data_IF_703106718259
#
_entry.id   IF_703106718259
#
_cell.length_a   1.000
_cell.length_b   1.000
_cell.length_c   1.000
_cell.angle_alpha   90.00
_cell.angle_beta   90.00
_cell.angle_gamma   90.00
#
_symmetry.space_group_name_H-M   'P 1'
#
loop_
_entity.id
_entity.type
_entity.pdbx_description
1 polymer ?
#
# COMPACT_ATOMS: atom_id res chain seq x y z
N UNK A 1 -31.54 -29.93 -68.17
CA UNK A 1 -31.36 -30.99 -67.07
C UNK A 1 -30.64 -30.31 -65.91
N UNK A 2 -30.74 -30.05 -64.62
CA UNK A 2 -29.94 -29.87 -63.47
C UNK A 2 -28.68 -30.08 -63.06
N UNK A 3 -27.59 -29.48 -63.12
CA UNK A 3 -26.15 -30.03 -62.93
C UNK A 3 -26.33 -29.82 -61.59
N UNK A 4 -26.47 -30.76 -60.57
CA UNK A 4 -26.75 -30.74 -59.41
C UNK A 4 -25.10 -30.71 -58.87
N UNK A 5 -24.40 -29.25 -57.78
CA UNK A 5 -23.16 -29.58 -58.06
C UNK A 5 -22.58 -30.63 -57.03
N UNK A 6 -21.55 -31.27 -56.87
CA UNK A 6 -21.49 -32.48 -55.91
C UNK A 6 -21.53 -31.97 -54.54
N UNK A 7 -22.80 -32.50 -53.68
CA UNK A 7 -23.14 -32.22 -52.47
C UNK A 7 -22.20 -32.91 -51.47
N UNK A 8 -21.18 -34.16 -51.92
CA UNK A 8 -20.05 -34.48 -51.10
C UNK A 8 -18.66 -33.83 -51.00
N UNK A 9 -18.51 -32.47 -52.23
CA UNK A 9 -17.69 -31.55 -51.81
C UNK A 9 -17.90 -30.55 -51.12
N UNK A 10 -19.23 -29.96 -50.47
CA UNK A 10 -19.53 -29.35 -49.95
C UNK A 10 -19.55 -29.47 -48.33
N UNK A 11 -19.97 -30.86 -48.29
CA UNK A 11 -20.17 -31.43 -46.99
C UNK A 11 -18.68 -31.63 -46.45
N UNK A 12 -17.48 -32.09 -47.48
CA UNK A 12 -16.40 -31.92 -46.86
C UNK A 12 -15.80 -30.76 -46.07
N UNK A 13 -16.29 -29.47 -46.90
CA UNK A 13 -15.54 -28.06 -46.89
C UNK A 13 -16.32 -27.57 -45.75
N UNK A 14 -17.46 -28.05 -45.29
CA UNK A 14 -18.24 -27.54 -43.92
C UNK A 14 -17.14 -28.75 -43.11
N UNK A 15 -16.92 -29.22 -42.78
CA UNK A 15 -16.25 -30.54 -41.44
C UNK A 15 -14.87 -29.42 -41.71
N UNK A 16 -13.81 -29.66 -42.89
CA UNK A 16 -12.81 -29.05 -42.21
C UNK A 16 -12.98 -27.75 -42.04
N UNK A 17 -14.03 -26.54 -42.18
CA UNK A 17 -13.84 -25.52 -41.64
C UNK A 17 -14.70 -25.45 -40.10
N UNK A 18 -15.40 -26.58 -39.74
CA UNK A 18 -15.38 -26.93 -38.05
C UNK A 18 -14.62 -27.47 -37.38
N UNK A 19 -13.65 -27.81 -37.90
CA UNK A 19 -12.62 -28.87 -37.53
C UNK A 19 -11.70 -27.41 -37.12
N UNK A 20 -11.43 -26.65 -38.12
CA UNK A 20 -10.27 -25.49 -37.87
C UNK A 20 -10.62 -24.38 -36.90
N UNK A 21 -12.47 -24.18 -36.77
CA UNK A 21 -12.82 -23.29 -35.63
C UNK A 21 -12.57 -24.13 -34.37
N UNK A 22 -12.73 -25.37 -34.38
CA UNK A 22 -11.97 -25.89 -32.62
C UNK A 22 -11.05 -25.79 -32.45
N UNK A 23 -9.62 -25.51 -33.72
CA UNK A 23 -8.57 -25.79 -33.03
C UNK A 23 -8.29 -23.70 -33.07
N UNK A 24 -8.83 -22.96 -32.92
CA UNK A 24 -8.57 -21.62 -32.99
C UNK A 24 -7.92 -21.82 -31.33
N UNK A 25 -6.29 -21.69 -31.44
CA UNK A 25 -6.08 -21.85 -30.09
C UNK A 25 -6.57 -21.01 -28.89
N UNK A 26 -7.03 -21.96 -28.11
CA UNK A 26 -7.37 -21.97 -26.81
C UNK A 26 -5.88 -21.10 -25.67
N UNK A 27 -5.84 -19.78 -26.42
CA UNK A 27 -4.93 -18.88 -25.28
C UNK A 27 -5.08 -19.68 -24.00
N UNK A 28 -3.75 -20.33 -23.84
CA UNK A 28 -3.85 -21.25 -22.65
C UNK A 28 -3.77 -19.77 -21.30
N UNK A 29 -4.28 -20.26 -20.65
CA UNK A 29 -5.14 -19.35 -19.27
C UNK A 29 -3.70 -19.08 -18.92
N UNK A 30 -3.18 -18.04 -18.81
CA UNK A 30 -2.27 -17.79 -17.56
C UNK A 30 -1.89 -18.32 -16.07
N UNK A 31 -1.65 -18.63 -16.24
CA UNK A 31 -1.31 -19.02 -14.81
C UNK A 31 -1.13 -18.10 -13.59
N UNK A 32 -1.99 -17.97 -12.44
CA UNK A 32 -0.78 -17.57 -11.30
C UNK A 32 0.44 -16.59 -11.32
N UNK A 33 0.68 -17.80 -11.53
CA UNK A 33 2.75 -17.56 -11.73
C UNK A 33 2.81 -16.83 -12.95
N UNK A 34 2.70 -17.05 -13.93
CA UNK A 34 2.63 -16.39 -15.32
C UNK A 34 2.36 -14.89 -15.19
N UNK A 35 1.43 -14.52 -14.57
CA UNK A 35 1.07 -13.15 -14.05
C UNK A 35 1.88 -12.44 -12.87
N UNK A 36 2.20 -13.20 -12.23
CA UNK A 36 3.10 -12.68 -10.97
C UNK A 36 4.29 -12.23 -11.74
N UNK A 37 5.06 -13.09 -12.27
CA UNK A 37 6.18 -12.52 -13.01
C UNK A 37 5.96 -10.84 -14.08
N UNK A 38 5.09 -11.14 -14.65
CA UNK A 38 4.45 -9.52 -15.40
C UNK A 38 4.17 -8.69 -14.21
N UNK A 39 4.17 -8.63 -13.56
CA UNK A 39 3.77 -8.22 -12.15
C UNK A 39 4.85 -7.66 -11.86
N UNK A 40 6.01 -8.62 -11.44
CA UNK A 40 7.29 -7.96 -11.06
C UNK A 40 8.29 -7.75 -11.83
N UNK A 41 7.96 -7.56 -13.12
CA UNK A 41 8.78 -7.07 -14.41
C UNK A 41 8.17 -5.41 -14.46
N UNK A 42 6.77 -5.58 -14.50
CA UNK A 42 6.33 -4.44 -14.61
C UNK A 42 6.72 -3.27 -13.24
N UNK A 43 6.76 -3.53 -12.03
CA UNK A 43 7.54 -3.13 -11.26
C UNK A 43 9.18 -3.10 -10.81
N UNK A 44 9.55 -3.27 -11.42
CA UNK A 44 11.38 -3.35 -12.02
C UNK A 44 11.52 -2.06 -13.12
N UNK A 45 10.17 -2.11 -13.91
CA UNK A 45 10.44 -0.81 -14.71
C UNK A 45 9.96 0.08 -14.08
N UNK A 46 8.85 0.19 -13.23
CA UNK A 46 8.54 1.59 -12.26
C UNK A 46 10.47 1.90 -11.90
N UNK A 47 11.10 1.00 -10.78
CA UNK A 47 12.30 1.07 -10.89
C UNK A 47 13.50 1.55 -11.20
N UNK A 48 13.29 1.27 -12.49
CA UNK A 48 14.72 1.52 -13.31
C UNK A 48 14.51 2.92 -14.21
N UNK A 49 12.92 3.06 -14.28
CA UNK A 49 12.57 4.49 -14.51
C UNK A 49 12.83 5.84 -13.90
N UNK A 50 13.03 5.32 -12.24
CA UNK A 50 13.16 6.45 -10.92
C UNK A 50 14.53 6.09 -10.48
N UNK A 51 15.26 5.18 -10.95
CA UNK A 51 16.36 5.08 -10.35
C UNK A 51 17.61 6.01 -10.96
N UNK A 52 18.77 6.05 -10.04
CA UNK A 52 20.23 6.98 -10.39
C UNK A 52 19.80 8.40 -10.60
N UNK A 53 18.77 9.28 -9.77
CA UNK A 53 18.39 10.88 -10.39
C UNK A 53 19.72 11.63 -10.13
N UNK A 54 20.60 12.35 -10.74
CA UNK A 54 21.21 13.26 -10.12
C UNK A 54 20.99 14.62 -9.43
N UNK A 55 21.97 14.61 -8.17
CA UNK A 55 21.51 15.38 -7.38
C UNK A 55 21.20 17.26 -8.00
N UNK A 56 21.45 16.88 -9.42
CA UNK A 56 21.14 18.79 -10.26
C UNK A 56 19.47 18.75 -10.75
N UNK A 57 19.04 17.09 -10.45
CA UNK A 57 17.22 17.23 -10.86
C UNK A 57 16.91 17.57 -8.78
N UNK A 58 17.75 17.55 -8.47
CA UNK A 58 17.10 17.65 -6.82
C UNK A 58 15.61 18.46 -6.37
N UNK A 59 15.31 20.20 -7.28
CA UNK A 59 14.53 20.74 -6.93
C UNK A 59 13.08 20.14 -8.03
N UNK A 60 13.57 19.11 -9.59
CA UNK A 60 12.59 19.00 -9.76
C UNK A 60 12.12 17.32 -9.53
N UNK A 61 12.11 16.43 -8.62
CA UNK A 61 11.67 15.23 -8.30
C UNK A 61 9.95 15.54 -7.53
N UNK A 62 9.54 14.49 -7.58
CA UNK A 62 8.29 14.67 -6.83
C UNK A 62 8.44 13.09 -6.71
N UNK A 63 7.87 13.24 -5.16
CA UNK A 63 7.58 12.26 -4.75
C UNK A 63 5.99 11.16 -4.75
N UNK A 64 6.09 10.30 -5.73
CA UNK A 64 4.99 9.22 -5.58
C UNK A 64 4.79 8.32 -5.18
N UNK A 65 3.61 7.93 -4.70
CA UNK A 65 3.49 6.52 -4.21
C UNK A 65 2.55 5.23 -5.28
N UNK A 66 2.65 4.16 -5.10
CA UNK A 66 1.76 3.32 -5.42
C UNK A 66 1.37 2.35 -3.82
N UNK A 67 0.12 2.54 -3.59
CA UNK A 67 -0.50 2.34 -2.84
C UNK A 67 -1.30 1.07 -3.08
N UNK A 68 -1.35 -0.01 -2.59
CA UNK A 68 -2.33 -1.26 -2.43
C UNK A 68 -2.67 -0.93 -1.01
N UNK A 69 -3.75 -2.09 -0.62
CA UNK A 69 -4.72 -1.92 0.26
C UNK A 69 -3.96 -1.98 2.12
N UNK A 70 -2.69 -2.28 2.39
CA UNK A 70 -2.10 -2.05 2.93
C UNK A 70 -0.19 -2.14 2.54
N UNK A 71 0.16 -1.91 1.94
CA UNK A 71 1.17 -1.72 1.35
C UNK A 71 1.46 -0.32 0.58
N UNK A 72 2.58 0.53 0.55
CA UNK A 72 2.57 2.01 0.08
C UNK A 72 4.42 1.75 -0.27
N UNK A 73 4.32 2.20 -1.58
CA UNK A 73 5.81 2.51 -1.90
C UNK A 73 5.94 3.57 -2.72
N UNK A 74 7.18 4.41 -2.36
CA UNK A 74 7.29 5.64 -2.76
C UNK A 74 8.59 5.76 -3.58
N UNK A 75 8.27 6.69 -4.47
CA UNK A 75 9.55 6.94 -5.87
C UNK A 75 9.31 8.22 -5.99
N UNK A 76 11.10 8.30 -6.20
CA UNK A 76 11.37 9.48 -6.50
C UNK A 76 11.15 9.94 -8.24
N UNK A 77 10.48 10.97 -8.74
CA UNK A 77 9.69 10.90 -10.53
C UNK A 77 10.23 12.37 -10.44
N UNK A 78 11.28 12.19 -11.82
CA UNK A 78 11.88 13.79 -12.10
C UNK A 78 11.01 14.18 -12.62
N UNK A 79 10.21 15.23 -12.71
CA UNK A 79 9.43 16.15 -13.41
C UNK A 79 9.13 15.38 -15.53
N UNK A 80 10.11 15.48 -15.87
CA UNK A 80 10.47 15.02 -17.24
C UNK A 80 10.04 13.65 -17.26
N UNK A 81 9.64 12.95 -16.67
CA UNK A 81 9.77 11.55 -16.40
C UNK A 81 8.50 11.33 -16.03
N UNK A 82 7.59 11.93 -15.51
CA UNK A 82 6.49 11.82 -14.51
C UNK A 82 5.06 11.33 -15.66
N UNK A 83 4.85 11.62 -16.73
CA UNK A 83 3.60 11.06 -17.81
C UNK A 83 4.42 9.75 -18.17
N UNK A 84 5.35 9.19 -18.09
CA UNK A 84 6.03 7.63 -18.29
C UNK A 84 5.52 7.02 -17.06
N UNK A 85 5.81 7.43 -15.89
CA UNK A 85 5.62 7.24 -15.06
C UNK A 85 4.46 6.94 -14.51
N UNK A 86 3.61 7.80 -14.70
CA UNK A 86 1.53 6.96 -14.53
C UNK A 86 1.15 6.42 -15.25
N UNK A 87 1.91 6.32 -16.75
CA UNK A 87 1.44 5.52 -17.69
C UNK A 87 1.94 3.89 -17.37
N UNK A 88 3.38 3.55 -16.82
CA UNK A 88 3.60 2.12 -16.30
C UNK A 88 3.00 2.08 -14.55
N UNK A 89 2.32 2.89 -14.23
CA UNK A 89 1.62 2.87 -12.58
C UNK A 89 -0.05 2.56 -13.06
N UNK A 90 -0.84 3.30 -13.84
CA UNK A 90 -1.76 2.52 -14.48
C UNK A 90 -1.76 1.08 -14.98
N UNK A 91 -0.52 0.86 -16.08
CA UNK A 91 -0.51 -0.52 -16.06
C UNK A 91 0.04 -1.54 -15.15
N UNK A 92 0.39 -1.23 -14.01
CA UNK A 92 0.96 -1.85 -12.90
C UNK A 92 -0.41 -2.49 -12.21
N UNK A 93 -1.26 -1.63 -12.25
CA UNK A 93 -2.42 -1.82 -11.63
C UNK A 93 -3.66 -2.56 -12.56
N UNK A 94 -3.32 -2.40 -14.38
CA UNK A 94 -4.25 -3.21 -14.52
C UNK A 94 -3.69 -5.07 -14.74
N UNK A 95 -2.48 -4.99 -14.29
CA UNK A 95 -1.76 -6.34 -14.44
C UNK A 95 -2.51 -6.78 -12.95
N UNK A 96 -2.08 -5.73 -11.79
CA UNK A 96 -2.43 -6.74 -10.34
C UNK A 96 -3.83 -6.70 -10.20
N UNK A 97 -4.73 -5.87 -10.80
CA UNK A 97 -6.51 -6.34 -11.28
C UNK A 97 -6.55 -7.73 -11.87
N UNK A 98 -5.76 -7.58 -12.71
CA UNK A 98 -5.95 -9.16 -13.72
C UNK A 98 -5.10 -10.50 -12.83
N UNK A 99 -4.44 -10.41 -12.17
CA UNK A 99 -3.36 -11.26 -11.33
C UNK A 99 -4.77 -11.50 -10.24
N UNK A 100 -4.86 -10.44 -9.87
CA UNK A 100 -6.11 -11.04 -8.65
C UNK A 100 -7.11 -11.94 -8.80
N UNK A 101 -7.96 -11.55 -10.05
CA UNK A 101 -9.17 -12.73 -10.68
C UNK A 101 -8.45 -13.38 -10.77
N UNK A 102 -6.87 -13.63 -11.70
CA UNK A 102 -6.66 -15.07 -11.92
C UNK A 102 -6.27 -16.01 -10.53
N UNK A 103 -6.21 -15.28 -9.33
CA UNK A 103 -6.02 -15.95 -8.04
C UNK A 103 -7.53 -16.73 -7.70
N UNK A 104 -8.68 -15.86 -7.77
CA UNK A 104 -9.94 -16.14 -7.48
C UNK A 104 -10.36 -17.27 -8.38
N UNK A 105 -10.24 -17.36 -9.43
CA UNK A 105 -10.94 -18.18 -10.42
C UNK A 105 -9.53 -19.31 -10.23
N UNK A 106 -8.36 -19.80 -9.44
CA UNK A 106 -7.50 -20.64 -9.10
C UNK A 106 -7.99 -21.07 -7.92
N UNK A 107 -8.96 -20.42 -7.35
CA UNK A 107 -9.74 -20.78 -6.31
C UNK A 107 -8.95 -20.23 -4.80
N UNK A 108 -7.92 -19.50 -4.73
CA UNK A 108 -7.44 -19.10 -3.90
C UNK A 108 -8.13 -17.44 -3.12
N UNK A 109 -8.47 -17.29 -2.07
CA UNK A 109 -9.07 -16.53 -0.85
C UNK A 109 -7.54 -15.46 -0.75
N UNK A 110 -8.11 -14.27 -1.34
CA UNK A 110 -7.30 -12.79 -1.41
C UNK A 110 -7.87 -12.37 -0.11
N UNK A 111 -7.44 -12.58 0.88
CA UNK A 111 -8.00 -11.80 1.91
C UNK A 111 -7.66 -10.29 2.25
N UNK A 112 -8.77 -9.55 2.14
CA UNK A 112 -8.10 -7.81 2.08
C UNK A 112 -7.19 -7.97 3.48
N UNK A 113 -6.17 -6.75 3.38
CA UNK A 113 -5.44 -6.76 4.33
C UNK A 113 -5.57 -5.58 4.92
N UNK A 114 -5.48 -5.85 6.42
CA UNK A 114 -6.04 -4.73 7.58
C UNK A 114 -4.60 -4.55 8.05
N UNK A 115 -4.40 -3.08 7.98
CA UNK A 115 -3.05 -2.64 8.68
C UNK A 115 -3.37 -2.87 10.25
N UNK A 116 -3.20 -3.39 11.29
CA UNK A 116 -3.54 -3.28 12.32
C UNK A 116 -3.13 -2.53 13.31
N UNK A 117 -2.15 -2.25 12.77
CA UNK A 117 -1.35 -1.11 13.31
C UNK A 117 -0.87 0.17 12.09
N UNK A 118 -0.88 1.64 12.65
CA UNK A 118 -0.50 1.78 11.29
C UNK A 118 0.36 2.23 11.39
N UNK A 119 1.76 1.87 10.51
CA UNK A 119 3.25 1.71 10.38
C UNK A 119 3.61 1.79 9.21
N UNK A 120 2.58 1.87 7.78
CA UNK A 120 3.02 2.30 6.99
C UNK A 120 4.87 2.85 6.64
N UNK A 121 5.21 2.97 6.14
CA UNK A 121 6.50 4.00 5.38
C UNK A 121 6.06 5.06 5.13
N UNK A 122 6.91 5.96 5.95
CA UNK A 122 6.55 7.41 5.60
C UNK A 122 7.22 8.41 4.98
N UNK A 123 7.47 9.10 3.96
CA UNK A 123 8.56 9.88 3.11
C UNK A 123 8.60 11.14 4.28
N UNK A 124 10.01 11.73 4.62
CA UNK A 124 10.17 12.65 5.44
C UNK A 124 10.95 13.70 4.37
N UNK A 125 11.76 13.53 3.58
CA UNK A 125 13.02 14.57 2.95
C UNK A 125 13.65 13.87 1.62
N UNK A 126 13.74 14.20 0.74
CA UNK A 126 14.57 14.39 -0.30
C UNK A 126 16.25 14.83 -0.16
N UNK A 127 16.97 14.14 -0.35
CA UNK A 127 18.32 14.85 -0.22
C UNK A 127 19.03 14.64 -1.07
N UNK A 128 20.23 14.97 -1.29
CA UNK A 128 21.57 14.75 -2.37
C UNK A 128 23.01 14.03 -1.50
N UNK A 129 22.50 12.87 -2.01
CA UNK A 129 23.65 12.16 -1.13
C UNK A 129 24.97 10.99 -2.32
N UNK A 130 26.22 10.52 -2.09
CA UNK A 130 27.03 10.23 -3.13
C UNK A 130 26.56 10.56 -4.63
N UNK A 131 26.15 12.03 -4.79
CA UNK A 131 26.12 12.58 -5.91
C UNK A 131 24.50 12.47 -6.88
N UNK A 132 23.89 11.22 -6.30
CA UNK A 132 22.52 10.98 -6.48
C UNK A 132 21.23 11.13 -5.37
N UNK A 133 20.14 11.93 -5.74
CA UNK A 133 19.00 12.09 -5.20
C UNK A 133 18.40 10.70 -4.61
N UNK A 134 18.22 10.59 -3.03
CA UNK A 134 17.70 10.01 -2.60
C UNK A 134 16.67 10.23 -1.25
N UNK A 135 15.99 9.63 -1.45
CA UNK A 135 14.34 9.30 -0.74
C UNK A 135 14.59 9.03 0.71
N UNK A 136 14.54 10.21 2.18
CA UNK A 136 14.56 9.64 3.37
C UNK A 136 13.12 9.57 3.33
N UNK A 137 13.36 8.22 4.55
CA UNK A 137 12.03 7.83 5.12
C UNK A 137 11.88 7.49 6.58
N UNK A 138 10.75 7.03 6.80
CA UNK A 138 10.55 6.46 8.04
C UNK A 138 11.34 5.13 8.09
N UNK A 139 11.53 4.72 7.27
CA UNK A 139 12.25 2.76 7.21
C UNK A 139 14.40 3.35 7.40
N UNK A 140 14.55 3.88 6.39
CA UNK A 140 16.16 4.72 6.51
C UNK A 140 16.82 5.95 7.01
N UNK A 141 15.86 6.69 7.76
CA UNK A 141 16.35 7.83 8.33
C UNK A 141 17.56 7.15 9.80
N UNK A 142 18.61 8.12 9.81
CA UNK A 142 19.66 8.09 10.81
C UNK A 142 18.74 8.06 12.13
N UNK A 143 18.91 6.89 13.32
CA UNK A 143 18.65 7.06 14.49
C UNK A 143 18.39 8.09 15.55
N UNK A 144 19.87 8.89 15.06
CA UNK A 144 19.91 10.35 16.03
C UNK A 144 18.56 11.36 15.80
N UNK A 145 18.42 11.21 14.51
CA UNK A 145 17.44 11.99 13.92
C UNK A 145 15.78 11.73 14.19
N UNK A 146 16.13 10.76 14.17
CA UNK A 146 14.48 9.42 14.49
C UNK A 146 13.83 10.31 15.49
N UNK A 147 14.81 10.24 16.89
CA UNK A 147 14.37 10.36 18.29
C UNK A 147 13.61 11.72 18.33
N UNK A 148 14.21 12.42 17.88
CA UNK A 148 13.67 13.63 17.99
C UNK A 148 12.54 14.08 16.86
N UNK A 149 12.62 13.55 15.86
CA UNK A 149 11.32 13.44 15.10
C UNK A 149 10.10 12.59 15.19
N UNK A 150 10.14 11.49 15.82
CA UNK A 150 9.14 10.85 16.95
C UNK A 150 8.34 11.84 18.16
N UNK A 151 9.37 12.42 18.64
CA UNK A 151 8.92 13.31 19.70
C UNK A 151 7.60 14.31 19.18
N UNK A 152 8.38 15.13 18.47
CA UNK A 152 7.18 15.73 17.61
C UNK A 152 6.52 15.37 16.72
N UNK A 153 6.48 14.38 16.00
CA UNK A 153 5.25 13.41 15.79
C UNK A 153 4.13 13.30 16.50
N UNK A 154 4.64 12.49 17.62
CA UNK A 154 3.46 12.25 19.14
C UNK A 154 2.81 13.91 19.37
N UNK A 155 3.87 14.71 19.98
CA UNK A 155 3.18 16.45 19.60
C UNK A 155 1.40 16.97 18.90
N UNK A 156 2.26 16.17 17.35
CA UNK A 156 1.09 16.79 16.23
C UNK A 156 -0.14 15.68 16.40
N UNK A 157 0.21 14.73 16.55
CA UNK A 157 -0.89 13.43 17.05
C UNK A 157 -1.56 13.96 18.32
N UNK A 158 -1.12 13.87 19.17
CA UNK A 158 -2.27 14.60 20.29
C UNK A 158 -2.61 16.12 20.24
N UNK A 159 -1.90 17.21 19.77
CA UNK A 159 -2.70 17.88 18.94
C UNK A 159 -3.95 17.83 18.23
N UNK A 160 -4.19 16.89 17.50
CA UNK A 160 -4.75 16.49 16.07
C UNK A 160 -6.18 15.62 17.40
N UNK A 161 -5.55 14.63 17.60
CA UNK A 161 -6.60 13.75 19.02
C UNK A 161 -7.75 14.55 19.84
N UNK A 162 -6.42 15.64 20.69
CA UNK A 162 -6.96 16.70 21.81
C UNK A 162 -8.18 17.78 21.05
N UNK A 163 -7.45 18.00 20.17
CA UNK A 163 -8.82 19.05 19.34
C UNK A 163 -10.14 18.07 19.40
N UNK A 164 -10.25 16.93 18.96
CA UNK A 164 -11.64 16.11 18.77
C UNK A 164 -12.21 16.32 19.49
N UNK A 165 -13.84 16.55 19.37
CA UNK A 165 -15.07 16.57 20.15
C UNK A 165 -16.41 15.39 20.07
N UNK A 166 -17.01 14.86 21.29
CA UNK A 166 -17.67 14.18 20.86
C UNK A 166 -19.17 13.98 21.32
N UNK A 167 -20.16 14.13 20.67
CA UNK A 167 -21.28 13.93 21.00
C UNK A 167 -21.76 12.15 20.96
N UNK A 168 -21.47 10.93 20.84
CA UNK A 168 -22.00 10.35 20.79
C UNK A 168 -20.21 9.11 20.73
N UNK A 169 -20.33 7.93 20.86
CA UNK A 169 -19.36 6.47 21.35
C UNK A 169 -19.44 5.94 19.76
N UNK A 170 -20.44 5.91 18.98
CA UNK A 170 -20.11 4.34 17.92
C UNK A 170 -19.59 4.77 16.79
N UNK A 171 -19.04 5.60 16.61
CA UNK A 171 -18.68 6.31 15.43
C UNK A 171 -16.76 6.62 15.52
N UNK A 172 -16.48 6.21 16.69
CA UNK A 172 -14.87 6.31 17.35
C UNK A 172 -14.31 4.62 17.61
N UNK A 173 -13.12 4.87 16.41
CA UNK A 173 -12.53 3.99 16.24
C UNK A 173 -11.23 3.53 16.81
N UNK A 174 -10.45 2.76 17.54
CA UNK A 174 -9.38 2.75 18.22
C UNK A 174 -8.23 2.16 17.15
N UNK A 175 -7.13 3.26 16.89
CA UNK A 175 -5.92 3.09 15.92
C UNK A 175 -4.61 2.78 17.16
N UNK A 176 -3.94 1.46 17.53
CA UNK A 176 -2.92 1.16 18.14
C UNK A 176 -1.97 3.04 17.92
N UNK A 177 -0.98 2.85 18.84
CA UNK A 177 -0.05 4.04 19.47
C UNK A 177 1.13 3.50 19.96
N UNK A 178 2.59 3.31 19.55
CA UNK A 178 3.50 3.05 20.56
C UNK A 178 3.87 3.72 21.81
N UNK A 179 4.19 2.68 23.24
CA UNK A 179 4.26 3.95 23.73
C UNK A 179 5.65 4.41 23.92
N UNK A 180 5.86 4.85 24.57
CA UNK A 180 7.62 5.32 24.90
C UNK A 180 8.16 4.98 25.42
N UNK A 181 8.42 4.08 26.63
CA UNK A 181 9.32 3.28 27.58
C UNK A 181 9.23 1.81 27.01
N UNK A 182 8.54 1.48 26.35
CA UNK A 182 8.07 -0.23 26.69
C UNK A 182 7.26 -0.47 24.90
N UNK A 183 7.78 -1.81 24.17
CA UNK A 183 7.20 -2.29 22.98
C UNK A 183 5.41 -2.34 23.54
N UNK A 184 4.72 -1.84 23.76
CA UNK A 184 3.28 -1.72 24.77
C UNK A 184 2.36 -0.63 23.59
N UNK A 185 1.37 -1.41 23.16
CA UNK A 185 0.69 -0.60 22.43
C UNK A 185 -0.63 0.22 23.62
N UNK A 186 -0.56 1.50 22.98
CA UNK A 186 -1.58 2.51 23.79
C UNK A 186 -2.76 2.29 22.52
N UNK A 187 -4.35 3.48 22.77
CA UNK A 187 -4.58 3.93 21.77
C UNK A 187 -4.95 4.97 22.04
N UNK A 188 -5.01 5.32 20.73
CA UNK A 188 -5.88 6.73 20.52
C UNK A 188 -7.03 6.57 19.36
N UNK A 189 -8.07 7.38 19.44
CA UNK A 189 -9.19 7.38 19.05
C UNK A 189 -9.48 8.43 17.65
N UNK A 190 -9.87 7.95 16.27
CA UNK A 190 -10.19 8.83 15.71
C UNK A 190 -11.82 8.80 14.69
N UNK A 191 -12.23 9.71 14.04
CA UNK A 191 -14.08 9.53 13.82
C UNK A 191 -14.27 8.65 12.39
N UNK A 192 -14.04 7.77 12.34
CA UNK A 192 -14.13 6.85 11.12
C UNK A 192 -14.61 7.86 9.86
N UNK A 193 -16.15 8.52 10.48
CA UNK A 193 -16.54 9.01 9.33
C UNK A 193 -16.12 10.55 8.87
N UNK A 194 -15.02 10.93 9.48
CA UNK A 194 -14.52 11.67 8.69
C UNK A 194 -13.16 11.43 8.09
N UNK A 195 -12.11 12.59 7.02
CA UNK A 195 -11.02 11.62 6.72
C UNK A 195 -10.03 11.95 7.85
N UNK A 196 -9.50 10.79 8.27
CA UNK A 196 -8.06 10.50 8.80
C UNK A 196 -7.16 10.40 8.33
N UNK A 197 -6.96 10.42 6.76
CA UNK A 197 -5.65 10.24 6.24
C UNK A 197 -4.40 11.06 6.75
N UNK A 198 -4.30 12.22 6.97
CA UNK A 198 -3.51 13.21 7.63
C UNK A 198 -3.14 12.30 8.92
N UNK A 199 -4.15 11.75 10.06
CA UNK A 199 -3.66 11.31 11.38
C UNK A 199 -3.38 10.07 11.05
N UNK A 200 -3.78 9.64 10.35
CA UNK A 200 -3.07 8.03 9.80
C UNK A 200 -0.95 8.17 9.02
N UNK A 201 -1.36 8.92 8.52
CA UNK A 201 0.46 9.52 8.48
C UNK A 201 0.79 9.70 9.47
N UNK A 202 0.86 10.36 9.97
CA UNK A 202 1.22 10.37 11.52
C UNK A 202 1.78 9.95 12.00
N UNK A 203 1.05 8.77 12.38
CA UNK A 203 0.95 7.93 13.46
C UNK A 203 1.62 6.64 12.92
N UNK A 204 1.47 6.34 11.50
CA UNK A 204 2.22 5.97 11.12
C UNK A 204 3.60 6.44 10.52
N UNK A 205 3.59 7.02 10.43
CA UNK A 205 5.28 8.19 11.05
C UNK A 205 5.82 7.53 12.23
N UNK A 206 4.82 8.12 12.98
CA UNK A 206 5.16 8.00 14.40
C UNK A 206 5.82 6.42 14.97
N UNK A 207 4.89 5.71 14.75
CA UNK A 207 4.93 4.00 15.01
C UNK A 207 6.27 3.57 14.61
N UNK A 208 6.55 3.84 13.28
CA UNK A 208 7.39 3.18 12.05
C UNK A 208 8.55 3.75 12.79
N UNK A 209 8.74 5.13 13.29
CA UNK A 209 9.94 5.31 14.34
C UNK A 209 10.49 4.96 15.36
N UNK A 210 9.23 4.84 16.49
CA UNK A 210 9.31 4.39 17.20
C UNK A 210 9.77 3.14 17.10
N UNK A 211 9.55 1.92 16.55
CA UNK A 211 9.79 0.82 16.43
C UNK A 211 11.37 0.64 15.87
N UNK A 212 11.61 1.39 14.88
CA UNK A 212 13.11 1.29 14.46
C UNK A 212 13.81 1.70 15.65
N UNK A 213 13.52 2.34 16.45
CA UNK A 213 14.57 3.50 18.02
C UNK A 213 14.74 1.88 18.70
N UNK A 214 13.67 1.05 19.08
CA UNK A 214 13.81 -0.04 19.73
C UNK A 214 14.80 -0.66 19.11
N UNK A 215 14.40 -1.41 18.09
CA UNK A 215 15.12 -2.05 16.86
C UNK A 215 16.39 -1.56 17.35
N UNK A 216 17.14 -0.64 17.25
CA UNK A 216 18.24 -0.10 17.29
C UNK A 216 18.88 -0.04 18.81
N UNK A 217 17.86 -0.53 19.64
CA UNK A 217 18.17 -0.32 21.48
C UNK A 217 18.51 -1.64 21.60
N UNK A 218 18.00 -2.67 20.63
CA UNK A 218 18.02 -4.34 20.60
C UNK A 218 16.88 -4.55 21.65
N UNK A 219 15.85 -3.84 21.64
CA UNK A 219 14.41 -4.09 22.82
C UNK A 219 13.26 -4.16 21.55
N UNK A 220 13.55 -4.23 20.20
CA UNK A 220 12.98 -4.47 18.95
C UNK A 220 12.35 -5.91 19.35
N UNK A 221 10.72 -6.21 18.81
CA UNK A 221 9.95 -7.36 19.07
C UNK A 221 8.97 -7.08 18.70
N UNK A 222 7.77 -8.23 19.29
CA UNK A 222 6.37 -8.14 18.81
C UNK A 222 5.84 -7.10 19.62
N UNK A 223 5.30 -5.94 18.98
CA UNK A 223 4.48 -5.07 19.76
C UNK A 223 2.93 -5.86 19.72
N UNK A 224 2.48 -5.54 21.23
CA UNK A 224 1.50 -6.55 21.49
C UNK A 224 0.83 -5.15 22.94
N UNK A 225 -0.32 -5.48 22.49
CA UNK A 225 -1.34 -4.39 23.53
C UNK A 225 -1.62 -5.30 24.75
N UNK A 226 -2.00 -5.31 25.96
CA UNK A 226 -1.87 -5.58 27.15
C UNK A 226 -3.59 -5.46 27.04
N UNK A 227 -3.92 -3.77 26.70
CA UNK A 227 -5.02 -3.75 26.99
C UNK A 227 -6.03 -3.98 25.57
N UNK A 228 -7.36 -4.54 25.93
CA UNK A 228 -8.33 -4.99 24.63
C UNK A 228 -9.24 -3.85 24.47
N UNK A 229 -9.33 -2.93 23.80
CA UNK A 229 -10.62 -2.58 23.05
C UNK A 229 -11.80 -2.74 23.83
N UNK A 230 -12.94 -1.70 24.67
CA UNK A 230 -14.34 -2.89 24.62
C UNK A 230 -15.19 -1.80 24.06
N UNK A 231 -15.31 -0.51 24.29
CA UNK A 231 -15.98 0.58 23.27
C UNK A 231 -15.52 1.52 23.40
N UNK A 232 -15.87 3.05 22.79
CA UNK A 232 -15.45 4.53 22.98
C UNK A 232 -16.50 4.90 23.65
N UNK A 233 -16.58 5.59 24.56
CA UNK A 233 -17.70 6.39 25.45
C UNK A 233 -17.23 7.41 25.35
N UNK A 234 -17.97 8.84 25.20
CA UNK A 234 -17.81 10.23 25.59
C UNK A 234 -18.44 11.36 26.27
N UNK A 235 -16.94 11.43 27.59
CA UNK A 235 -16.79 12.03 28.15
C UNK A 235 -16.78 13.76 28.30
N UNK A 236 -17.22 14.40 28.95
CA UNK A 236 -17.04 16.00 29.28
C UNK A 236 -16.86 16.40 27.53
N UNK A 237 -18.22 15.57 26.54
CA UNK A 237 -17.44 16.05 25.28
C UNK A 237 -16.19 15.55 24.65
N UNK A 238 -15.39 14.67 25.14
CA UNK A 238 -14.51 13.96 24.13
C UNK A 238 -14.50 12.69 24.57
N UNK A 239 -13.94 11.68 23.70
CA UNK A 239 -13.84 10.69 23.20
C UNK A 239 -13.14 10.12 24.16
N UNK A 240 -13.29 8.83 24.68
CA UNK A 240 -12.75 8.39 25.62
C UNK A 240 -13.00 6.66 25.32
N UNK A 241 -11.28 5.89 25.49
CA UNK A 241 -11.75 4.51 25.42
C UNK A 241 -12.04 3.99 26.91
N UNK A 242 -12.88 3.00 26.96
CA UNK A 242 -13.13 1.94 27.85
C UNK A 242 -12.72 0.51 27.55
N UNK A 243 -12.00 0.07 28.28
CA UNK A 243 -11.08 -1.37 28.34
C UNK A 243 -11.56 -2.29 29.28
N UNK A 244 -11.83 -3.59 28.30
CA UNK A 244 -11.89 -4.76 28.75
C UNK A 244 -11.55 -4.77 30.09
N UNK A 245 -12.67 -5.37 31.48
CA UNK A 245 -11.53 -5.70 32.74
C UNK A 245 -11.42 -7.45 32.43
#
# INVERSE_FOLDING_TARGET
>A
MKKYPNLTIKVFTILLAVAFLMNGCKKKERSPTDWEELLSAKKNELVNLTANIPCSELEHVQIKDISTDCSVTYYLVVASKLAQFEKLKTAYFDLLSAYNKSLYRAGYIVEPCFESIWMAEQPIRTECKDGKVQLITSNNINIEEAIPLAAKSYEEIMTMVNAQTCTGGAEWWPTPIVKDEVMELDFILYLHSKDYSVLKKKVSLYNKLKYRIFEAQGTGGILRSKLKFDRTDCVNGKPVIVYKN
#
